data_IF_592860993737
#
_entry.id   IF_592860993737
#
_cell.length_a   1.000
_cell.length_b   1.000
_cell.length_c   1.000
_cell.angle_alpha   90.00
_cell.angle_beta   90.00
_cell.angle_gamma   90.00
#
_symmetry.space_group_name_H-M   'P 1'
#
loop_
_entity.id
_entity.type
_entity.pdbx_description
1 polymer ?
#
# COMPACT_ATOMS: atom_id res chain seq x y z
N UNK A 1 25.25 7.34 -10.82
CA UNK A 1 25.15 5.39 -11.01
C UNK A 1 24.02 5.68 -11.69
N UNK A 2 23.50 4.22 -12.77
CA UNK A 2 22.60 4.29 -13.29
C UNK A 2 22.10 2.77 -13.04
N UNK A 3 20.71 2.57 -12.89
CA UNK A 3 20.06 1.21 -12.41
C UNK A 3 18.95 1.38 -13.05
N UNK A 4 18.76 -0.18 -14.06
CA UNK A 4 17.98 -0.54 -14.54
C UNK A 4 16.63 -1.21 -13.32
N UNK A 5 15.35 -0.92 -13.40
CA UNK A 5 14.22 -1.15 -12.46
C UNK A 5 13.07 -1.92 -13.48
N UNK A 6 13.05 -3.64 -13.53
CA UNK A 6 12.00 -4.15 -14.19
C UNK A 6 10.62 -3.78 -13.78
N UNK A 7 9.54 -3.44 -14.82
CA UNK A 7 8.52 -2.93 -14.52
C UNK A 7 7.97 -4.68 -13.90
N UNK A 8 6.88 -4.33 -12.85
CA UNK A 8 6.33 -5.63 -13.00
C UNK A 8 5.30 -5.97 -14.08
N UNK A 9 5.96 -7.29 -14.29
CA UNK A 9 5.17 -8.28 -15.57
C UNK A 9 3.84 -8.38 -14.88
N UNK A 10 2.77 -8.03 -15.65
CA UNK A 10 1.49 -8.63 -15.81
C UNK A 10 1.11 -9.25 -16.66
N UNK A 11 -0.06 -10.55 -16.46
CA UNK A 11 -0.77 -11.45 -17.12
C UNK A 11 -1.42 -10.60 -18.69
N UNK A 12 -2.61 -9.58 -18.09
CA UNK A 12 -3.08 -8.99 -19.04
C UNK A 12 -2.44 -7.55 -19.45
N UNK A 13 -2.94 -7.15 -20.78
CA UNK A 13 -2.59 -5.89 -20.88
C UNK A 13 -3.19 -4.77 -20.22
N UNK A 14 -4.43 -5.02 -19.50
CA UNK A 14 -4.52 -3.72 -18.78
C UNK A 14 -3.64 -3.53 -17.41
N UNK A 15 -3.19 -4.90 -16.60
CA UNK A 15 -2.60 -4.74 -15.48
C UNK A 15 -1.11 -4.53 -16.12
N UNK A 16 -0.64 -4.46 -17.05
CA UNK A 16 0.98 -4.14 -17.60
C UNK A 16 1.12 -2.41 -17.49
N UNK A 17 -0.53 -2.07 -18.33
CA UNK A 17 -0.31 -0.58 -18.34
C UNK A 17 -0.96 0.31 -17.23
N UNK A 18 -1.47 -0.73 -16.39
CA UNK A 18 -1.31 0.28 -15.41
C UNK A 18 -0.18 -0.06 -13.78
N UNK A 19 0.81 -0.72 -14.38
CA UNK A 19 2.32 -1.13 -13.95
C UNK A 19 3.03 -0.07 -14.65
N UNK A 20 3.07 -0.23 -15.82
CA UNK A 20 3.58 1.10 -16.37
C UNK A 20 3.45 2.55 -16.17
N UNK A 21 2.15 2.86 -15.59
CA UNK A 21 1.78 4.23 -15.07
C UNK A 21 2.23 4.14 -13.68
N UNK A 22 2.37 3.23 -13.07
CA UNK A 22 1.95 3.91 -11.41
C UNK A 22 3.89 3.35 -11.14
N UNK A 23 4.34 2.67 -11.79
CA UNK A 23 5.95 2.50 -11.30
C UNK A 23 7.01 3.96 -11.14
N UNK A 24 6.69 5.15 -12.39
CA UNK A 24 7.50 6.22 -12.23
C UNK A 24 7.06 6.89 -10.79
N UNK A 25 5.72 7.10 -10.62
CA UNK A 25 5.20 7.76 -9.40
C UNK A 25 5.80 6.98 -7.87
N UNK A 26 5.11 5.48 -8.06
CA UNK A 26 6.04 5.15 -6.95
C UNK A 26 7.15 5.28 -6.44
N UNK A 27 7.76 5.46 -7.59
CA UNK A 27 9.40 5.36 -7.51
C UNK A 27 9.92 6.41 -7.06
N UNK A 28 9.31 8.10 -7.29
CA UNK A 28 9.68 9.46 -7.18
C UNK A 28 8.90 9.65 -5.88
N UNK A 29 7.97 8.72 -5.04
CA UNK A 29 7.39 8.88 -3.96
C UNK A 29 8.25 8.18 -2.80
N UNK A 30 8.94 7.36 -3.43
CA UNK A 30 9.59 5.88 -2.45
C UNK A 30 11.24 7.34 -2.02
N UNK A 31 11.89 6.52 -0.65
CA UNK A 31 12.77 7.29 -0.01
C UNK A 31 13.78 7.56 -1.04
N UNK A 32 14.11 6.65 -1.91
CA UNK A 32 14.96 7.23 -3.25
C UNK A 32 15.00 8.40 -4.04
N UNK A 33 14.23 8.84 -3.63
CA UNK A 33 13.68 10.18 -4.38
C UNK A 33 14.44 11.31 -4.58
N UNK A 34 15.49 11.40 -2.79
CA UNK A 34 16.12 11.82 -3.04
C UNK A 34 17.66 11.66 -3.22
N UNK A 35 17.93 10.52 -4.27
CA UNK A 35 18.64 9.85 -4.70
C UNK A 35 18.61 9.94 -6.14
N UNK A 36 17.41 10.22 -6.98
CA UNK A 36 16.92 10.27 -8.27
C UNK A 36 17.48 11.60 -8.96
N UNK A 37 18.11 11.34 -9.93
CA UNK A 37 18.30 12.80 -10.98
C UNK A 37 17.57 12.77 -11.43
N UNK A 38 16.84 11.42 -12.69
CA UNK A 38 15.67 11.47 -13.76
C UNK A 38 15.68 9.79 -14.20
N UNK A 39 14.87 10.08 -14.74
CA UNK A 39 13.59 8.63 -15.09
C UNK A 39 13.64 8.57 -16.50
N UNK A 40 14.03 7.60 -17.33
CA UNK A 40 13.58 7.16 -18.53
C UNK A 40 13.01 5.96 -18.54
N UNK A 41 12.23 5.48 -19.21
CA UNK A 41 11.66 3.64 -20.02
C UNK A 41 12.42 3.13 -20.78
N UNK A 42 12.47 2.41 -21.05
CA UNK A 42 13.63 1.28 -21.90
C UNK A 42 12.76 -0.03 -21.76
N UNK A 43 12.95 -0.61 -23.41
CA UNK A 43 13.07 -1.60 -23.54
C UNK A 43 14.23 -2.94 -23.74
N UNK A 44 14.14 -3.66 -22.88
CA UNK A 44 15.64 -4.68 -22.89
C UNK A 44 14.70 -6.16 -22.52
N UNK A 45 15.27 -6.92 -23.85
CA UNK A 45 14.80 -8.15 -24.06
C UNK A 45 13.46 -8.57 -24.57
N UNK A 46 13.14 -7.28 -24.68
CA UNK A 46 12.06 -7.10 -24.71
C UNK A 46 10.58 -6.87 -23.62
N UNK A 47 11.40 -6.45 -22.32
CA UNK A 47 10.30 -6.16 -20.98
C UNK A 47 11.09 -5.06 -21.10
N UNK A 48 9.71 -4.24 -20.12
CA UNK A 48 9.45 -2.80 -19.63
C UNK A 48 10.36 -2.55 -18.45
N UNK A 49 11.24 -1.61 -18.75
CA UNK A 49 12.49 -1.64 -17.29
C UNK A 49 12.12 0.05 -17.19
N UNK A 50 12.33 0.72 -16.06
CA UNK A 50 12.29 1.84 -15.62
C UNK A 50 14.11 2.38 -15.60
N UNK A 51 14.54 3.12 -16.39
CA UNK A 51 16.32 3.39 -16.38
C UNK A 51 16.68 4.80 -15.33
N UNK A 52 16.77 4.06 -14.01
CA UNK A 52 17.05 5.76 -12.93
C UNK A 52 18.14 5.78 -13.04
N UNK A 53 18.32 7.21 -13.05
CA UNK A 53 19.93 8.33 -13.32
C UNK A 53 19.83 8.48 -11.35
N UNK A 54 21.03 8.39 -11.10
CA UNK A 54 21.07 8.59 -9.73
C UNK A 54 22.34 9.25 -9.23
N UNK A 55 22.51 10.10 -8.10
CA UNK A 55 23.18 11.89 -8.13
C UNK A 55 25.13 10.74 -7.79
N UNK A 56 25.86 11.21 -8.68
CA UNK A 56 27.02 10.27 -8.81
C UNK A 56 27.95 10.93 -7.74
N UNK A 57 27.35 12.05 -6.17
CA UNK A 57 28.23 12.49 -5.35
C UNK A 57 27.95 11.48 -4.25
N UNK A 58 26.87 10.47 -4.17
CA UNK A 58 26.24 9.23 -3.26
C UNK A 58 27.49 8.12 -3.01
N UNK A 59 28.02 7.63 -2.31
CA UNK A 59 28.02 6.51 -2.08
C UNK A 59 27.56 5.41 -2.62
N UNK A 60 28.23 4.40 -4.01
CA UNK A 60 27.43 3.63 -4.52
C UNK A 60 27.40 2.71 -3.80
N UNK A 61 28.17 2.19 -2.78
CA UNK A 61 27.55 0.80 -1.63
C UNK A 61 26.69 1.05 -0.90
N UNK A 62 26.66 2.46 -0.23
CA UNK A 62 25.30 2.53 0.78
C UNK A 62 23.98 2.75 0.08
N UNK A 63 24.04 3.68 -1.24
CA UNK A 63 22.69 3.36 -2.31
C UNK A 63 23.05 1.83 -2.34
N UNK A 64 23.50 1.29 -3.13
CA UNK A 64 23.05 -0.30 -3.21
C UNK A 64 22.46 -0.95 -2.41
N UNK A 65 23.12 -0.87 -0.80
CA UNK A 65 22.12 -1.19 0.27
C UNK A 65 21.08 -0.98 0.27
N UNK A 66 20.63 0.50 0.35
CA UNK A 66 19.54 1.49 0.61
C UNK A 66 18.45 0.87 -0.82
N UNK A 67 18.79 0.17 -2.05
CA UNK A 67 18.08 -0.12 -3.18
C UNK A 67 17.73 -1.62 -2.72
N UNK A 68 18.68 -2.61 -2.13
CA UNK A 68 18.39 -3.91 -1.56
C UNK A 68 17.32 -3.83 -0.64
N UNK A 69 16.76 -2.57 0.15
CA UNK A 69 15.80 -2.80 1.10
C UNK A 69 14.52 -1.84 0.49
N UNK A 70 14.78 -1.33 -0.55
CA UNK A 70 13.39 -0.17 -0.70
C UNK A 70 12.50 -1.30 -1.95
N UNK A 71 13.60 -1.79 -3.46
CA UNK A 71 13.05 -2.82 -4.17
C UNK A 71 12.25 -3.70 -3.94
N UNK A 72 12.12 -4.56 -2.88
CA UNK A 72 11.40 -5.64 -2.72
C UNK A 72 9.88 -5.04 -1.88
N UNK A 73 9.68 -3.89 -1.68
CA UNK A 73 8.63 -3.13 -1.14
C UNK A 73 8.01 -2.51 -2.42
N UNK A 74 8.36 -1.67 -3.49
CA UNK A 74 8.03 -0.77 -4.43
C UNK A 74 6.80 -2.62 -5.10
N UNK A 75 5.76 -1.69 -5.33
CA UNK A 75 4.52 -2.26 -6.33
C UNK A 75 4.80 -2.52 -7.40
N UNK A 76 5.12 -1.66 -8.18
CA UNK A 76 4.93 -1.81 -9.61
C UNK A 76 6.44 -2.22 -10.11
N UNK A 77 7.35 -2.12 -9.31
CA UNK A 77 8.86 -2.81 -9.66
C UNK A 77 9.17 -3.91 -9.06
N UNK A 78 9.26 -5.09 -9.65
CA UNK A 78 9.88 -6.64 -9.73
C UNK A 78 11.19 -6.58 -9.60
N UNK A 79 12.05 -6.18 -10.12
CA UNK A 79 13.43 -6.71 -10.02
C UNK A 79 14.43 -5.10 -10.79
N UNK A 80 15.65 -5.39 -9.34
CA UNK A 80 16.53 -4.21 -9.93
C UNK A 80 17.87 -4.40 -10.19
N UNK A 81 18.91 -3.87 -11.04
CA UNK A 81 19.84 -4.07 -11.52
C UNK A 81 20.66 -2.87 -11.75
N UNK A 82 22.10 -2.77 -11.16
CA UNK A 82 22.95 -1.53 -11.97
C UNK A 82 23.21 -1.86 -13.39
N UNK A 83 23.23 -0.40 -14.16
CA UNK A 83 23.07 -0.52 -15.48
C UNK A 83 24.63 -0.05 -15.95
N UNK A 84 25.30 -0.87 -16.97
CA UNK A 84 26.33 -0.52 -17.68
C UNK A 84 25.76 -0.31 -19.22
N UNK A 85 26.21 0.69 -19.90
CA UNK A 85 26.40 1.10 -21.76
C UNK A 85 27.36 0.38 -21.79
N UNK A 86 28.15 0.37 -21.13
CA UNK A 86 29.60 -0.28 -21.34
C UNK A 86 30.21 -0.81 -20.67
N UNK A 87 31.09 -2.23 -20.61
CA UNK A 87 31.75 -2.79 -19.79
C UNK A 87 33.19 -3.41 -20.13
N UNK A 88 34.81 -2.90 -19.87
CA UNK A 88 36.01 -3.35 -20.42
C UNK A 88 35.52 -2.89 -22.01
N UNK A 89 35.09 -1.52 -22.62
CA UNK A 89 34.88 -1.70 -23.94
C UNK A 89 34.50 -2.54 -25.00
N UNK A 90 33.62 -3.12 -24.18
CA UNK A 90 32.39 -3.67 -24.56
C UNK A 90 31.13 -2.78 -24.24
N UNK A 91 30.08 -2.70 -25.88
CA UNK A 91 29.21 -1.88 -25.98
C UNK A 91 28.09 -3.00 -25.23
N UNK A 92 27.38 -2.61 -24.45
CA UNK A 92 26.38 -3.37 -23.55
C UNK A 92 24.96 -3.23 -24.24
N UNK A 93 23.61 -3.02 -23.74
CA UNK A 93 23.95 -3.01 -22.01
C UNK A 93 24.35 -4.33 -20.92
N UNK A 94 24.83 -4.20 -20.07
CA UNK A 94 25.11 -5.31 -18.98
C UNK A 94 24.32 -4.96 -17.73
N UNK A 95 23.56 -6.07 -17.04
CA UNK A 95 22.95 -5.68 -16.02
C UNK A 95 23.91 -6.77 -15.04
N UNK A 96 23.95 -5.76 -13.57
CA UNK A 96 24.27 -6.67 -12.76
C UNK A 96 23.03 -6.48 -11.51
N UNK A 97 22.87 -7.80 -10.98
CA UNK A 97 21.79 -7.82 -10.23
C UNK A 97 21.66 -7.42 -9.06
N UNK A 98 20.67 -6.35 -8.18
CA UNK A 98 20.27 -5.66 -7.00
C UNK A 98 19.97 -7.04 -6.28
N UNK A 99 20.50 -7.67 -5.22
CA UNK A 99 20.43 -8.47 -4.23
C UNK A 99 19.18 -8.37 -3.58
N UNK A 100 18.02 -8.45 -3.26
CA UNK A 100 17.39 -7.94 -2.00
C UNK A 100 17.57 -8.27 -0.69
N UNK A 101 18.36 -7.55 0.44
CA UNK A 101 18.31 -7.76 1.47
C UNK A 101 17.08 -7.79 2.43
N UNK A 102 15.62 -7.58 2.18
CA UNK A 102 14.97 -7.64 2.93
C UNK A 102 13.76 -8.73 3.06
N UNK A 103 13.35 -9.73 3.27
CA UNK A 103 12.09 -10.41 3.57
C UNK A 103 11.31 -10.28 3.73
N UNK A 104 9.96 -10.50 2.90
CA UNK A 104 8.65 -10.34 3.97
C UNK A 104 8.05 -10.78 5.01
N UNK A 105 7.19 -10.21 6.10
CA UNK A 105 7.45 -10.46 7.22
C UNK A 105 6.48 -12.18 7.18
N UNK A 106 5.23 -11.95 6.04
CA UNK A 106 4.90 -13.78 5.73
C UNK A 106 4.52 -13.73 4.35
N UNK A 107 4.32 -14.29 4.13
CA UNK A 107 4.86 -14.77 2.37
C UNK A 107 3.86 -13.53 1.63
N UNK A 108 4.09 -13.01 0.51
CA UNK A 108 3.58 -11.99 -0.73
C UNK A 108 1.94 -12.76 -0.76
N UNK A 109 2.60 -13.99 -1.30
CA UNK A 109 1.48 -15.13 -1.73
C UNK A 109 -0.06 -15.02 -1.06
N UNK A 110 -0.01 -14.79 0.28
CA UNK A 110 -0.96 -14.63 1.56
C UNK A 110 -2.16 -13.87 0.79
N UNK A 111 -1.60 -12.99 0.19
CA UNK A 111 -2.42 -11.65 -1.00
C UNK A 111 -3.50 -11.92 -2.01
N UNK A 112 -2.29 -13.00 -2.41
CA UNK A 112 -2.77 -13.76 -3.94
C UNK A 112 -3.50 -14.84 -3.71
N UNK A 113 -3.68 -15.63 -2.73
CA UNK A 113 -4.12 -16.98 -2.73
C UNK A 113 -5.56 -16.43 -2.68
N UNK A 114 -5.79 -15.51 -1.78
CA UNK A 114 -7.14 -15.20 -1.31
C UNK A 114 -7.92 -15.27 -2.08
N UNK A 115 -9.20 -15.41 -2.70
CA UNK A 115 -10.37 -15.10 -3.41
C UNK A 115 -11.57 -14.94 -3.02
N UNK A 116 -11.41 -13.69 -3.31
CA UNK A 116 -13.14 -13.18 -3.34
C UNK A 116 -13.62 -11.96 -3.95
N UNK A 117 -15.01 -11.83 -4.23
CA UNK A 117 -15.77 -10.81 -5.22
C UNK A 117 -15.29 -9.50 -4.80
N UNK A 118 -14.95 -8.75 -5.83
CA UNK A 118 -14.41 -7.55 -6.03
C UNK A 118 -13.14 -7.08 -5.52
N UNK A 119 -12.11 -8.30 -5.33
CA UNK A 119 -10.81 -8.38 -4.89
C UNK A 119 -10.27 -8.03 -5.81
N UNK A 120 -9.13 -6.54 -5.30
CA UNK A 120 -8.82 -5.55 -5.78
C UNK A 120 -6.97 -6.12 -6.32
N UNK A 121 -6.62 -5.92 -7.36
CA UNK A 121 -5.58 -6.46 -7.84
C UNK A 121 -4.08 -6.02 -6.76
N UNK A 122 -3.34 -6.88 -6.27
CA UNK A 122 -2.41 -6.92 -5.11
C UNK A 122 -1.35 -5.75 -5.63
N UNK A 123 -0.29 -5.95 -7.14
CA UNK A 123 0.31 -4.84 -6.99
C UNK A 123 -0.31 -3.17 -7.08
N UNK A 124 -1.55 -2.85 -7.61
CA UNK A 124 -2.34 -1.25 -7.22
C UNK A 124 -1.88 -1.80 -5.31
N UNK A 125 -2.60 -2.34 -5.02
CA UNK A 125 -2.80 -1.84 -3.83
C UNK A 125 -1.44 -1.76 -2.66
N UNK A 126 -0.48 -2.88 -2.84
CA UNK A 126 1.15 -2.57 -3.22
C UNK A 126 1.43 -0.65 -3.00
N UNK A 127 0.96 -0.08 -4.44
CA UNK A 127 1.36 1.06 -4.77
C UNK A 127 0.57 1.77 -3.75
N UNK A 128 -0.96 1.67 -3.75
CA UNK A 128 -1.28 2.51 -2.96
C UNK A 128 -0.95 2.52 -0.83
N UNK A 129 -0.60 1.37 -1.12
CA UNK A 129 -0.08 1.10 0.94
C UNK A 129 1.79 2.25 0.43
N UNK A 130 2.37 1.62 -0.47
CA UNK A 130 3.07 3.11 -0.62
C UNK A 130 2.98 4.26 -0.87
N UNK A 131 2.53 4.55 -1.28
CA UNK A 131 1.88 6.30 -1.50
C UNK A 131 1.38 6.41 0.26
N UNK A 132 0.85 5.79 0.69
CA UNK A 132 0.36 6.02 2.06
C UNK A 132 1.61 6.32 2.78
N UNK A 133 2.39 5.54 2.84
CA UNK A 133 4.11 5.08 3.91
C UNK A 133 4.52 6.17 3.23
N UNK A 134 4.76 6.44 2.14
CA UNK A 134 6.01 7.26 1.88
C UNK A 134 5.69 8.81 1.73
N UNK A 135 4.41 9.17 1.78
CA UNK A 135 3.86 10.35 1.59
C UNK A 135 4.12 11.07 2.89
N UNK A 136 4.06 10.99 4.27
CA UNK A 136 4.12 10.98 5.63
C UNK A 136 5.39 11.07 6.51
N UNK A 137 5.57 11.76 7.39
CA UNK A 137 6.42 11.88 8.48
C UNK A 137 7.33 10.47 8.86
N UNK A 138 6.74 9.56 8.41
CA UNK A 138 6.97 8.01 9.33
C UNK A 138 7.45 7.27 7.88
N UNK A 139 8.21 7.95 6.82
CA UNK A 139 8.79 7.14 5.14
C UNK A 139 9.94 6.73 5.50
N UNK A 140 10.76 7.75 6.24
CA UNK A 140 12.53 6.41 6.41
C UNK A 140 12.08 5.69 7.07
N UNK A 141 11.08 5.49 7.80
CA UNK A 141 10.62 4.07 8.92
C UNK A 141 9.65 3.37 8.29
N UNK A 142 10.12 3.23 6.82
CA UNK A 142 8.93 2.01 5.91
C UNK A 142 9.46 0.74 6.22
N UNK A 143 10.57 0.16 7.09
CA UNK A 143 10.84 -0.77 7.39
C UNK A 143 10.74 -1.03 8.98
N UNK A 144 10.10 -0.46 9.91
CA UNK A 144 9.36 -0.28 10.88
C UNK A 144 8.67 -1.15 11.53
N UNK A 145 8.07 -0.87 12.70
CA UNK A 145 6.68 -0.86 13.01
C UNK A 145 5.75 -0.25 12.93
N UNK A 146 5.10 0.23 11.40
CA UNK A 146 4.07 0.98 11.19
C UNK A 146 3.05 0.43 11.55
N UNK A 147 1.89 1.22 11.93
CA UNK A 147 -0.02 1.03 12.32
C UNK A 147 -0.65 1.02 11.07
N UNK A 148 -1.18 0.52 10.40
CA UNK A 148 -1.98 0.41 9.10
C UNK A 148 -3.69 0.54 9.67
N UNK A 149 -3.99 1.36 9.22
CA UNK A 149 -5.83 0.93 8.65
C UNK A 149 -6.16 0.87 7.81
N UNK A 150 -7.21 -0.35 7.65
CA UNK A 150 -7.41 -0.35 6.27
C UNK A 150 -9.52 0.05 6.85
N UNK A 151 -9.96 0.83 6.45
CA UNK A 151 -11.38 1.43 7.28
C UNK A 151 -12.37 0.71 6.44
N UNK A 152 -12.59 -0.10 5.10
CA UNK A 152 -13.08 -0.75 4.07
C UNK A 152 -12.41 -2.17 3.65
N UNK A 153 -12.32 -2.40 4.76
CA UNK A 153 -10.85 -4.00 4.39
C UNK A 153 -11.63 -4.87 2.84
N UNK A 154 -13.13 -4.97 3.11
CA UNK A 154 -13.59 -6.47 2.33
C UNK A 154 -12.91 -7.48 3.01
N UNK A 155 -12.44 -8.23 1.94
CA UNK A 155 -12.05 -9.44 1.84
C UNK A 155 -10.31 -9.61 2.56
N UNK A 156 -9.50 -8.47 2.86
CA UNK A 156 -8.23 -8.00 3.16
C UNK A 156 -7.16 -7.75 2.59
N UNK A 157 -7.15 -7.67 1.34
CA UNK A 157 -5.99 -7.36 0.45
C UNK A 157 -5.02 -6.57 0.93
N UNK A 158 -5.44 -5.28 1.51
CA UNK A 158 -4.81 -4.21 1.70
C UNK A 158 -3.77 -4.93 3.29
N UNK A 159 -4.65 -5.37 4.24
CA UNK A 159 -4.45 -6.10 5.43
C UNK A 159 -3.21 -7.20 5.58
N UNK A 160 -3.35 -8.01 3.96
CA UNK A 160 -2.24 -8.83 4.04
C UNK A 160 -1.06 -8.72 3.47
N UNK A 161 -0.95 -7.34 2.39
CA UNK A 161 0.05 -7.16 1.73
C UNK A 161 0.73 -5.81 2.86
N UNK A 162 0.23 -5.48 3.68
CA UNK A 162 0.81 -4.35 5.27
C UNK A 162 1.58 -5.35 6.32
N UNK A 163 0.51 -6.93 6.58
CA UNK A 163 1.10 -7.84 6.89
C UNK A 163 2.66 -8.28 6.45
N UNK A 164 2.45 -8.20 5.28
CA UNK A 164 3.53 -8.95 4.36
C UNK A 164 5.08 -7.81 4.31
N UNK A 165 4.79 -6.63 4.75
CA UNK A 165 5.38 -5.46 4.69
C UNK A 165 5.70 -5.27 6.43
N UNK A 166 5.94 -6.24 6.75
CA UNK A 166 6.19 -6.32 8.49
C UNK A 166 5.32 -4.84 9.57
N UNK A 167 3.89 -4.27 8.81
CA UNK A 167 3.10 -3.74 9.63
C UNK A 167 1.80 -3.79 10.61
N UNK A 168 1.77 -3.70 11.63
CA UNK A 168 0.50 -4.18 13.02
C UNK A 168 -0.88 -3.31 11.31
N UNK A 169 -1.61 -4.09 11.65
CA UNK A 169 -2.91 -3.98 10.65
C UNK A 169 -4.30 -3.92 11.18
N UNK A 170 -5.02 -3.01 11.16
CA UNK A 170 -6.37 -3.01 11.29
C UNK A 170 -7.44 -2.92 10.22
N UNK A 171 -8.25 -3.52 10.50
CA UNK A 171 -9.32 -4.19 8.96
C UNK A 171 -10.56 -3.71 9.78
N UNK A 172 -11.57 -2.76 8.84
CA UNK A 172 -12.79 -2.74 9.74
C UNK A 172 -13.74 -3.07 8.58
N UNK A 173 -14.49 -3.66 8.81
CA UNK A 173 -15.81 -4.65 7.50
C UNK A 173 -17.13 -4.40 8.09
N UNK A 174 -17.95 -3.95 7.40
CA UNK A 174 -19.82 -3.87 7.44
C UNK A 174 -20.30 -4.72 7.27
N UNK A 175 -19.63 -5.61 6.40
CA UNK A 175 -20.08 -7.34 5.98
C UNK A 175 -19.68 -8.27 6.87
N UNK A 176 -20.13 -8.77 7.98
CA UNK A 176 -20.14 -9.65 8.57
C UNK A 176 -19.81 -10.90 7.69
N UNK A 177 -20.13 -11.46 6.78
CA UNK A 177 -19.85 -12.65 5.89
C UNK A 177 -18.20 -12.45 5.40
N UNK A 178 -18.05 -11.24 5.00
CA UNK A 178 -16.38 -10.93 4.63
C UNK A 178 -15.39 -11.25 5.72
N UNK A 179 -15.70 -10.49 6.64
CA UNK A 179 -15.09 -10.48 8.43
C UNK A 179 -15.01 -11.83 8.79
N UNK A 180 -16.02 -12.65 8.95
CA UNK A 180 -16.11 -13.94 8.85
C UNK A 180 -15.13 -15.19 8.10
N UNK A 181 -15.51 -14.70 6.63
CA UNK A 181 -14.50 -15.16 5.83
C UNK A 181 -13.22 -15.07 6.22
N UNK A 182 -12.51 -14.01 6.25
CA UNK A 182 -11.16 -13.75 5.95
C UNK A 182 -10.64 -14.01 7.82
N UNK A 183 -11.37 -14.14 8.56
CA UNK A 183 -11.08 -15.25 9.76
C UNK A 183 -10.56 -15.88 9.75
N UNK A 184 -11.79 -16.68 9.13
CA UNK A 184 -11.06 -18.41 8.44
C UNK A 184 -10.01 -18.56 7.56
N UNK A 185 -9.47 -17.94 6.47
CA UNK A 185 -8.87 -17.86 5.45
C UNK A 185 -7.17 -17.41 6.50
N UNK A 186 -7.65 -16.36 7.26
CA UNK A 186 -6.17 -16.09 8.00
C UNK A 186 -5.90 -17.11 9.15
N UNK A 187 -6.52 -18.16 9.24
CA UNK A 187 -6.17 -19.17 10.45
C UNK A 187 -5.83 -20.36 9.76
N UNK A 188 -6.40 -20.19 8.84
CA UNK A 188 -5.98 -21.65 7.87
C UNK A 188 -5.18 -21.63 7.30
N UNK A 189 -4.66 -20.38 6.70
CA UNK A 189 -3.10 -19.91 6.44
C UNK A 189 -1.76 -20.21 7.04
N UNK A 190 -2.25 -19.70 8.18
CA UNK A 190 -1.36 -19.42 9.45
C UNK A 190 -0.61 -20.89 9.37
N UNK A 191 -2.05 -21.54 10.12
CA UNK A 191 -1.11 -22.85 9.64
C UNK A 191 -1.21 -23.84 9.02
N UNK A 192 -1.62 -23.90 7.87
CA UNK A 192 -1.17 -24.49 6.53
C UNK A 192 0.33 -23.83 6.41
N UNK A 193 1.46 -22.96 6.63
CA UNK A 193 2.21 -21.86 6.01
C UNK A 193 3.50 -22.20 7.46
N UNK A 194 2.89 -22.53 8.21
CA UNK A 194 3.26 -22.42 9.89
C UNK A 194 3.48 -21.08 10.07
N UNK A 195 3.39 -20.73 9.71
CA UNK A 195 3.99 -18.93 10.59
C UNK A 195 2.57 -19.16 12.05
N UNK A 196 4.25 -18.87 12.96
CA UNK A 196 3.85 -18.74 14.86
C UNK A 196 2.16 -17.58 14.76
N UNK A 197 1.66 -17.70 15.16
CA UNK A 197 0.70 -17.02 15.98
C UNK A 197 -0.64 -17.19 17.02
N UNK A 198 -0.80 -16.07 17.41
CA UNK A 198 -1.46 -16.32 18.78
C UNK A 198 -3.23 -16.10 18.36
N UNK A 199 -4.17 -16.39 18.92
CA UNK A 199 -4.87 -15.51 18.73
C UNK A 199 -5.58 -14.95 20.30
N UNK A 200 -6.26 -13.56 20.21
CA UNK A 200 -6.08 -12.86 21.42
C UNK A 200 -7.84 -12.69 22.04
N UNK A 201 -7.95 -13.29 23.12
CA UNK A 201 -9.19 -13.39 23.47
C UNK A 201 -9.70 -12.06 23.94
N UNK A 202 -11.25 -11.49 23.67
CA UNK A 202 -11.87 -10.49 23.85
C UNK A 202 -12.43 -10.82 25.34
N UNK A 203 -12.49 -10.19 26.20
CA UNK A 203 -13.15 -9.58 27.29
C UNK A 203 -14.17 -9.06 26.96
N UNK A 204 -15.65 -9.29 27.11
CA UNK A 204 -16.74 -8.03 27.68
C UNK A 204 -16.83 -7.39 26.62
N UNK A 205 -16.85 -7.17 25.23
CA UNK A 205 -17.45 -6.18 24.53
C UNK A 205 -18.74 -5.72 24.19
N UNK A 206 -18.92 -4.86 23.56
CA UNK A 206 -20.33 -4.07 23.22
C UNK A 206 -20.53 -4.21 22.03
N UNK A 207 -18.93 -4.02 21.27
CA UNK A 207 -19.62 -2.85 20.47
C UNK A 207 -18.77 -4.28 18.62
N UNK A 208 -19.75 -4.80 18.41
CA UNK A 208 -19.21 -5.58 17.24
C UNK A 208 -18.23 -6.73 17.08
N UNK A 209 -18.33 -7.71 16.58
CA UNK A 209 -17.41 -8.88 16.46
C UNK A 209 -16.04 -8.04 16.05
N UNK A 210 -15.08 -9.05 16.70
CA UNK A 210 -13.60 -8.22 16.76
C UNK A 210 -12.37 -9.71 16.80
N UNK A 211 -11.64 -9.99 15.92
CA UNK A 211 -10.70 -11.33 15.65
C UNK A 211 -9.44 -10.86 15.88
N UNK A 212 -8.12 -10.70 16.88
CA UNK A 212 -7.42 -10.60 16.76
C UNK A 212 -5.89 -11.59 16.70
N UNK A 213 -5.63 -11.51 15.98
CA UNK A 213 -3.67 -12.55 15.67
C UNK A 213 -2.21 -11.56 16.24
N UNK A 214 -2.41 -11.84 17.68
CA UNK A 214 -0.48 -11.50 17.75
C UNK A 214 0.07 -12.81 16.62
N UNK A 215 0.97 -12.21 15.72
CA UNK A 215 1.98 -12.95 14.21
C UNK A 215 3.44 -13.14 14.42
N UNK A 216 3.98 -14.03 14.02
CA UNK A 216 5.23 -13.70 14.48
C UNK A 216 6.06 -14.74 15.44
N UNK A 217 7.46 -14.64 15.42
CA UNK A 217 7.99 -14.84 16.93
C UNK A 217 8.00 -14.16 17.69
N UNK A 218 8.39 -14.91 18.62
CA UNK A 218 8.04 -14.26 20.48
C UNK A 218 8.59 -12.84 20.51
N UNK A 219 9.84 -12.63 19.48
CA UNK A 219 11.12 -11.02 19.96
C UNK A 219 10.53 -10.33 18.43
N UNK A 220 9.22 -10.63 17.52
CA UNK A 220 9.45 -9.90 16.55
C UNK A 220 7.86 -10.31 15.94
N UNK A 221 7.09 -9.54 16.81
CA UNK A 221 5.22 -9.05 16.55
C UNK A 221 4.67 -8.47 15.55
N UNK A 222 3.69 -9.08 14.68
CA UNK A 222 2.83 -8.12 14.16
C UNK A 222 1.47 -8.11 14.71
N UNK A 223 0.13 -7.32 14.64
CA UNK A 223 -1.00 -7.43 14.90
C UNK A 223 -1.80 -7.63 14.12
N UNK A 224 -2.75 -8.41 14.10
CA UNK A 224 -4.10 -8.61 12.73
C UNK A 224 -4.99 -8.18 13.22
N UNK A 225 -5.76 -7.01 13.74
CA UNK A 225 -7.31 -7.13 13.76
C UNK A 225 -8.15 -7.00 12.99
N UNK A 226 -8.80 -7.94 12.68
CA UNK A 226 -10.47 -7.94 12.11
C UNK A 226 -11.15 -7.55 12.67
N UNK A 227 -12.39 -6.06 12.48
CA UNK A 227 -13.49 -5.83 13.03
C UNK A 227 -15.01 -5.66 12.11
N UNK A 228 -15.87 -6.70 12.51
CA UNK A 228 -17.22 -6.32 11.95
C UNK A 228 -17.99 -4.84 12.78
N UNK A 229 -18.31 -4.23 11.73
CA UNK A 229 -18.62 -2.68 12.62
C UNK A 229 -18.62 -1.86 11.30
N UNK A 230 -19.22 -0.30 11.60
CA UNK A 230 -18.97 0.69 11.10
C UNK A 230 -18.09 1.60 10.60
N UNK A 231 -17.55 1.66 9.88
CA UNK A 231 -16.19 2.21 9.34
C UNK A 231 -16.13 3.76 10.91
N UNK A 232 -17.62 4.22 10.66
CA UNK A 232 -17.87 5.86 11.40
C UNK A 232 -17.64 5.75 12.70
N UNK A 233 -17.31 4.15 13.39
CA UNK A 233 -17.28 4.19 14.61
C UNK A 233 -15.80 3.69 14.65
N UNK A 234 -14.75 4.13 13.74
CA UNK A 234 -13.54 3.35 13.74
C UNK A 234 -12.75 3.52 15.12
N UNK A 235 -13.01 4.92 15.83
CA UNK A 235 -12.51 5.05 16.83
C UNK A 235 -12.80 3.80 18.20
N UNK A 236 -14.14 3.86 18.11
CA UNK A 236 -14.96 2.60 19.00
C UNK A 236 -13.97 1.49 18.90
N UNK A 237 -14.24 0.85 17.74
CA UNK A 237 -13.82 -0.41 17.11
C UNK A 237 -12.39 -0.46 17.58
N UNK A 238 -11.61 0.52 17.36
CA UNK A 238 -9.60 0.47 17.72
C UNK A 238 -9.23 1.01 19.34
N UNK A 239 -10.20 1.03 19.90
CA UNK A 239 -10.05 1.98 21.26
C UNK A 239 -9.29 0.77 22.40
N UNK A 240 -9.25 -0.34 22.28
CA UNK A 240 -8.95 -1.43 22.80
C UNK A 240 -7.80 -2.13 22.33
N UNK A 241 -7.59 -2.03 21.09
CA UNK A 241 -6.54 -2.88 20.22
C UNK A 241 -5.24 -2.86 20.97
N UNK A 242 -4.35 -3.49 20.49
CA UNK A 242 -3.07 -3.63 20.76
C UNK A 242 -2.10 -2.37 20.50
N UNK A 243 -1.63 -1.82 21.80
CA UNK A 243 -0.87 -0.32 21.27
C UNK A 243 -1.84 1.00 20.70
N UNK A 244 -3.49 0.82 20.99
CA UNK A 244 -4.03 1.34 21.45
C UNK A 244 -4.66 1.92 20.05
N UNK A 245 -5.41 3.54 20.01
CA UNK A 245 -6.12 3.48 18.64
C UNK A 245 -5.30 4.11 17.76
N UNK A 246 -3.98 4.42 17.91
CA UNK A 246 -3.40 5.61 17.21
C UNK A 246 -2.78 4.82 16.11
N UNK A 247 -2.61 5.02 14.35
CA UNK A 247 -2.13 4.82 13.14
C UNK A 247 -1.24 5.64 12.36
N UNK A 248 -0.44 4.79 11.87
CA UNK A 248 0.70 5.63 11.16
C UNK A 248 -0.11 6.24 9.26
N UNK A 249 -0.78 4.96 9.15
CA UNK A 249 -1.66 5.48 8.02
C UNK A 249 -2.77 4.95 7.69
N UNK A 250 -3.91 5.40 7.26
CA UNK A 250 -5.48 5.11 6.75
C UNK A 250 -5.32 4.88 5.64
N UNK A 251 -5.15 3.56 4.92
CA UNK A 251 -5.10 3.03 3.58
C UNK A 251 -6.71 2.52 3.34
N UNK A 252 -7.10 3.29 2.00
CA UNK A 252 -8.97 3.18 1.91
C UNK A 252 -8.99 2.54 0.44
N UNK A 253 -9.47 1.45 -0.30
CA UNK A 253 -10.03 1.77 -1.66
C UNK A 253 -11.56 1.47 -1.48
N UNK A 254 -12.06 2.93 -2.01
CA UNK A 254 -13.49 3.04 -2.14
C UNK A 254 -14.79 2.09 -2.97
N UNK A 255 -15.31 1.68 -2.51
CA UNK A 255 -16.41 0.61 -3.21
C UNK A 255 -16.88 1.07 -4.40
N UNK A 256 -16.35 0.87 -5.14
CA UNK A 256 -17.03 0.56 -7.04
C UNK A 256 -18.32 -0.03 -7.31
N UNK A 257 -19.26 -0.36 -6.37
CA UNK A 257 -20.15 -1.05 -6.38
C UNK A 257 -21.43 0.16 -6.03
N UNK A 258 -21.42 1.01 -5.97
CA UNK A 258 -21.91 2.06 -5.21
C UNK A 258 -22.15 2.86 -6.17
N UNK A 259 -23.50 2.87 -7.15
CA UNK A 259 -24.07 3.54 -8.21
C UNK A 259 -23.75 5.10 -8.02
N UNK A 260 -24.03 5.26 -6.80
CA UNK A 260 -23.94 7.10 -6.76
C UNK A 260 -22.94 7.35 -6.22
N UNK A 261 -22.28 9.11 -6.11
CA UNK A 261 -21.83 9.67 -5.67
C UNK A 261 -22.50 10.49 -4.34
N UNK A 262 -23.46 10.60 -4.19
CA UNK A 262 -24.38 10.59 -2.61
C UNK A 262 -23.99 9.77 -1.74
N UNK A 263 -24.09 8.55 -2.32
CA UNK A 263 -23.63 7.23 -0.97
C UNK A 263 -22.23 7.40 -0.40
N UNK A 264 -21.04 7.56 -1.62
CA UNK A 264 -19.59 7.66 -1.42
C UNK A 264 -19.33 8.43 -0.87
N UNK A 265 -20.21 10.02 -1.03
CA UNK A 265 -20.01 11.27 -0.37
C UNK A 265 -20.66 10.92 0.93
N UNK A 266 -21.80 10.93 1.25
CA UNK A 266 -22.16 10.63 2.63
C UNK A 266 -21.65 9.91 3.43
N UNK A 267 -20.76 8.42 3.18
CA UNK A 267 -19.95 7.47 3.91
C UNK A 267 -18.95 8.47 4.07
N UNK A 268 -18.16 9.33 3.66
CA UNK A 268 -16.72 10.04 3.63
C UNK A 268 -17.42 11.32 4.50
N UNK A 269 -18.23 12.09 4.43
CA UNK A 269 -18.61 13.15 5.10
C UNK A 269 -18.38 12.51 7.11
N UNK A 270 -19.03 11.26 7.45
CA UNK A 270 -18.93 11.03 8.18
C UNK A 270 -17.84 10.18 8.66
N UNK A 271 -17.23 9.38 7.96
CA UNK A 271 -15.89 8.58 7.99
C UNK A 271 -14.82 8.94 8.36
N UNK A 272 -14.43 10.69 7.37
CA UNK A 272 -13.05 11.29 7.33
C UNK A 272 -12.96 12.05 8.52
N UNK A 273 -13.79 12.61 9.13
CA UNK A 273 -13.40 13.01 10.87
C UNK A 273 -12.97 11.89 11.74
N UNK A 274 -13.76 11.02 11.38
CA UNK A 274 -13.23 9.89 12.69
C UNK A 274 -12.13 9.01 12.57
N UNK A 275 -10.97 9.15 10.96
CA UNK A 275 -10.18 8.69 10.59
C UNK A 275 -9.22 9.40 11.16
N UNK A 276 -9.64 10.65 10.50
CA UNK A 276 -8.28 12.19 11.30
C UNK A 276 -7.78 11.63 12.28
N UNK A 277 -9.12 11.42 13.36
CA UNK A 277 -8.47 11.42 14.77
C UNK A 277 -7.48 10.23 14.95
N UNK A 278 -8.02 9.32 14.40
CA UNK A 278 -6.99 7.77 14.46
C UNK A 278 -5.64 8.28 14.20
N UNK A 279 -5.58 8.92 12.93
CA UNK A 279 -3.72 9.41 12.55
C UNK A 279 -3.06 9.73 13.78
N UNK A 280 -2.04 9.49 13.92
CA UNK A 280 -0.90 10.41 14.46
C UNK A 280 -0.40 11.91 13.77
N UNK A 281 0.09 12.65 14.36
CA UNK A 281 0.97 13.59 13.48
C UNK A 281 1.69 13.42 12.40
N UNK A 282 1.93 13.79 11.36
CA UNK A 282 2.82 13.58 10.42
C UNK A 282 2.13 12.24 9.62
N UNK A 283 0.89 11.48 9.92
CA UNK A 283 0.35 10.45 9.43
C UNK A 283 -0.84 10.67 8.35
N UNK A 284 -0.52 9.44 7.36
CA UNK A 284 -1.07 9.41 6.54
C UNK A 284 -2.58 9.32 5.69
N UNK A 285 -3.72 9.71 5.16
CA UNK A 285 -4.90 9.22 4.54
C UNK A 285 -4.38 8.99 3.28
N UNK A 286 -4.51 7.87 2.09
CA UNK A 286 -4.57 7.25 1.01
C UNK A 286 -6.07 6.73 0.58
N UNK A 287 -6.28 7.04 -0.91
CA UNK A 287 -7.81 6.91 -0.90
C UNK A 287 -7.54 6.52 -2.42
N UNK A 288 -8.14 5.08 -2.87
CA UNK A 288 -8.28 4.78 -4.22
C UNK A 288 -9.96 5.39 -4.37
N UNK A 289 -10.12 5.56 -5.59
CA UNK A 289 -11.18 5.44 -6.19
C UNK A 289 -11.82 5.64 -7.35
N UNK A 290 -12.92 5.32 -7.77
CA UNK A 290 -13.60 5.54 -9.37
C UNK A 290 -13.56 6.87 -10.00
N UNK A 291 -12.39 7.74 -10.63
CA UNK A 291 -11.95 8.44 -11.13
C UNK A 291 -13.35 9.16 -11.98
N UNK A 292 -13.79 7.97 -12.77
CA UNK A 292 -14.83 8.88 -13.91
C UNK A 292 -16.57 8.65 -13.14
N UNK A 293 -16.41 8.49 -11.75
CA UNK A 293 -17.38 8.77 -10.93
C UNK A 293 -17.41 10.17 -10.11
N UNK A 294 -16.32 10.63 -9.18
CA UNK A 294 -15.99 11.73 -8.80
C UNK A 294 -14.66 12.03 -9.26
N UNK A 295 -15.04 13.36 -9.56
CA UNK A 295 -13.66 14.17 -10.24
C UNK A 295 -12.68 14.47 -8.98
N UNK A 296 -11.63 14.54 -9.36
CA UNK A 296 -10.39 14.44 -8.32
C UNK A 296 -10.42 15.90 -7.21
N UNK A 297 -11.10 17.13 -8.41
CA UNK A 297 -11.20 18.36 -7.38
C UNK A 297 -12.00 18.07 -6.29
N UNK A 298 -13.47 17.75 -6.80
CA UNK A 298 -14.74 16.73 -5.41
C UNK A 298 -13.79 16.27 -4.61
N UNK A 299 -13.33 15.14 -4.39
CA UNK A 299 -12.72 14.91 -3.34
C UNK A 299 -11.81 15.52 -2.58
N UNK A 300 -10.89 16.54 -3.07
CA UNK A 300 -9.88 17.29 -2.60
C UNK A 300 -10.91 17.93 -1.55
N UNK A 301 -11.50 18.84 -2.22
CA UNK A 301 -12.64 19.28 -1.51
C UNK A 301 -13.22 18.92 -0.46
N UNK A 302 -14.04 17.79 -0.21
CA UNK A 302 -14.12 16.95 0.76
C UNK A 302 -13.71 16.67 1.57
N UNK A 303 -12.15 16.54 1.25
CA UNK A 303 -11.13 15.79 2.24
C UNK A 303 -10.74 17.13 3.36
N UNK A 304 -10.38 18.02 2.83
CA UNK A 304 -9.98 19.11 3.07
C UNK A 304 -11.26 20.30 4.30
N UNK A 305 -12.30 19.96 3.40
CA UNK A 305 -13.47 20.60 4.39
C UNK A 305 -14.03 20.04 5.76
N UNK A 306 -13.83 18.54 5.66
CA UNK A 306 -14.05 17.67 6.65
C UNK A 306 -12.93 17.51 7.41
N UNK A 307 -11.56 17.32 7.30
CA UNK A 307 -10.43 17.29 8.16
C UNK A 307 -9.76 18.45 7.90
N UNK A 308 -8.62 18.83 9.19
CA UNK A 308 -7.63 19.05 8.77
C UNK A 308 -6.54 18.68 7.85
N UNK A 309 -6.46 17.79 7.50
CA UNK A 309 -5.55 16.86 6.26
C UNK A 309 -5.50 18.23 5.17
N UNK A 310 -3.62 17.97 5.13
CA UNK A 310 -3.19 18.30 3.72
C UNK A 310 -3.40 17.51 2.54
N UNK A 311 -3.87 17.83 1.77
CA UNK A 311 -4.01 17.07 0.45
C UNK A 311 -2.12 17.27 0.03
N UNK A 312 -1.99 16.24 -0.72
CA UNK A 312 -0.86 16.12 -1.53
C UNK A 312 -1.19 16.00 -3.22
N UNK A 313 -1.10 17.88 -3.72
CA UNK A 313 -1.26 17.88 -5.14
C UNK A 313 0.02 18.53 -5.67
N UNK A 314 0.79 17.98 -5.98
CA UNK A 314 2.01 17.97 -6.31
C UNK A 314 2.22 16.69 -6.77
N UNK A 315 3.09 16.90 -7.96
CA UNK A 315 4.32 15.54 -8.53
C UNK A 315 4.79 14.60 -7.29
N UNK A 316 4.70 13.32 -7.09
CA UNK A 316 4.04 12.36 -8.39
C UNK A 316 2.92 11.82 -7.41
N UNK A 317 2.16 12.87 -6.63
CA UNK A 317 0.53 12.49 -5.87
C UNK A 317 -0.36 12.67 -6.96
N UNK A 318 -0.02 13.84 -8.18
CA UNK A 318 -1.05 14.31 -9.01
C UNK A 318 -0.84 13.28 -10.60
N UNK A 319 -0.09 12.06 -10.33
CA UNK A 319 0.03 11.29 -11.29
C UNK A 319 -0.41 9.95 -11.30
N UNK A 320 -1.12 9.44 -10.70
CA UNK A 320 -1.80 8.38 -9.99
C UNK A 320 -2.80 7.82 -10.83
N UNK A 321 -3.31 8.53 -11.78
CA UNK A 321 -4.78 8.60 -12.48
C UNK A 321 -4.48 7.17 -13.29
N UNK A 322 -5.12 6.04 -13.84
CA UNK A 322 -5.06 5.04 -14.59
C UNK A 322 -5.88 4.44 -14.97
N UNK A 323 -5.99 3.80 -16.49
CA UNK A 323 -7.06 2.91 -17.09
C UNK A 323 -7.47 1.47 -16.01
N UNK A 324 -8.06 0.69 -15.29
CA UNK A 324 -8.52 -0.02 -14.85
C UNK A 324 -9.14 -1.06 -16.15
N UNK A 325 -10.53 -1.19 -16.11
CA UNK A 325 -11.28 -2.15 -17.13
C UNK A 325 -11.98 -1.03 -18.27
N UNK A 326 -13.03 -2.13 -18.53
CA UNK A 326 -14.25 -1.50 -19.56
C UNK A 326 -15.59 -0.77 -18.28
N UNK A 327 -15.63 -1.57 -17.25
CA UNK A 327 -16.38 -1.04 -16.24
C UNK A 327 -15.84 0.41 -15.40
N UNK A 328 -15.17 0.15 -14.84
CA UNK A 328 -14.04 1.22 -14.11
C UNK A 328 -12.80 2.12 -14.89
N UNK A 329 -13.54 2.98 -15.71
CA UNK A 329 -12.49 3.24 -17.21
C UNK A 329 -11.17 4.22 -16.52
N UNK A 330 -11.61 4.63 -15.34
CA UNK A 330 -10.16 5.55 -14.70
C UNK A 330 -10.31 5.08 -12.50
N UNK A 331 -8.95 5.28 -12.71
CA UNK A 331 -9.09 4.78 -11.18
C UNK A 331 -7.93 5.99 -10.55
N UNK A 332 -8.13 6.30 -9.79
CA UNK A 332 -6.65 7.56 -8.94
C UNK A 332 -6.42 6.98 -7.28
N UNK A 333 -5.60 7.73 -7.05
CA UNK A 333 -5.28 7.56 -5.50
C UNK A 333 -4.96 9.27 -4.70
N UNK A 334 -5.76 9.81 -4.01
CA UNK A 334 -5.50 10.76 -3.40
C UNK A 334 -4.78 10.36 -2.16
N UNK A 335 -3.65 11.11 -1.92
CA UNK A 335 -2.86 11.25 -0.66
C UNK A 335 -2.71 12.82 0.06
N UNK A 336 -3.47 12.71 1.59
CA UNK A 336 -3.33 13.30 2.32
C UNK A 336 -2.39 13.45 3.65
N UNK A 337 -2.00 14.11 4.38
CA UNK A 337 -0.97 14.46 5.43
C UNK A 337 -1.60 14.82 6.63
N UNK A 338 -1.85 14.18 7.88
CA UNK A 338 -1.94 15.45 9.31
C UNK A 338 -0.73 15.92 9.46
N UNK A 339 -0.58 17.34 9.67
CA UNK A 339 -0.01 18.10 10.03
C UNK A 339 0.28 18.10 11.75
#
# INVERSE_FOLDING_TARGET
MKIALKITPQRSTQYANMAETLAVPELWASPLSTALVGIETARLAGQEYLLAELHPEQDAAALLAELAVILPRLGAVSEGFEYFANLDGITGPFLRPIEPAATSFVPLEMAEIRRYKGKTNELFTRVLLNMAVFAGAYREEFTGHLRILDPLSGGGTTLFLALAAGYDVFGIEHNRQDVESTEVFVRQYFHSEHIPFKELDEKGRKAGRRYQFEVGPRDDKRYLVLVHGETVQAGDHLREVPGGPRVHAVVGDLPYGIQHFDEVNALLQQALPAWERLLLPGGTLALAWNATRIERAALIQLVETRTKLRVRNDPPYTQLEHTVDRVIKKRDILVAVKL
#
